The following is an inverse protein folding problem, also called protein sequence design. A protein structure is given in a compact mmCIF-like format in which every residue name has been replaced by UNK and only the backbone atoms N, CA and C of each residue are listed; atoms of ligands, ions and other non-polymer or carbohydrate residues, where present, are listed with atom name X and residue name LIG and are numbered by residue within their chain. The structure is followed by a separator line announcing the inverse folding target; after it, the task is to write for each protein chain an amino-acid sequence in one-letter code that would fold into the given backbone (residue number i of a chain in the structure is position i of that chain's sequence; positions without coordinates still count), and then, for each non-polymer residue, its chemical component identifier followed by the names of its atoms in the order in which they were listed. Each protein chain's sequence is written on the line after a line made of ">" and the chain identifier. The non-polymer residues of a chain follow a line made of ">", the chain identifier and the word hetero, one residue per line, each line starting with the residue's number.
data_IF_812629994663
#
_entry.id   IF_812629994663
#
_cell.length_a   1.000
_cell.length_b   1.000
_cell.length_c   1.000
_cell.angle_alpha   90.00
_cell.angle_beta   90.00
_cell.angle_gamma   90.00
#
_symmetry.space_group_name_H-M   'P 1'
#
loop_
_entity.id
_entity.type
_entity.pdbx_description
1 polymer ?
#
# COMPACT_ATOMS: atom_id res chain seq x y z
N UNK A 1 -1.97 1.02 21.01
CA UNK A 1 -2.26 1.17 19.77
C UNK A 1 -2.31 2.28 18.70
N UNK A 2 -1.64 2.25 18.15
CA UNK A 2 -1.36 3.79 16.99
C UNK A 2 -2.04 3.85 16.46
N UNK A 3 -3.48 5.18 16.49
CA UNK A 3 -4.12 5.21 15.41
C UNK A 3 -3.31 6.02 14.58
N UNK A 4 -3.55 5.10 12.76
CA UNK A 4 -2.98 5.42 12.25
C UNK A 4 -3.65 6.90 11.49
N UNK A 5 -3.92 8.12 12.06
CA UNK A 5 -4.89 9.09 11.56
C UNK A 5 -4.30 8.92 10.09
N UNK A 6 -5.45 8.87 8.87
CA UNK A 6 -5.33 9.28 7.58
C UNK A 6 -4.96 11.21 7.40
N UNK A 7 -4.04 11.15 7.53
CA UNK A 7 -3.61 12.19 6.77
C UNK A 7 -3.38 12.71 6.09
N UNK A 8 -4.44 13.52 5.39
CA UNK A 8 -4.95 14.09 3.88
C UNK A 8 -3.63 15.34 3.79
N UNK A 9 -2.53 14.97 3.02
CA UNK A 9 -1.31 15.62 2.13
C UNK A 9 -1.88 16.99 2.08
N UNK A 10 -1.56 18.26 3.15
CA UNK A 10 -1.70 19.44 3.01
C UNK A 10 -0.68 20.41 1.92
N UNK A 11 -0.91 20.42 0.91
CA UNK A 11 0.35 20.79 -0.42
C UNK A 11 -0.57 21.87 -0.72
N UNK A 12 0.29 23.61 -0.38
CA UNK A 12 -0.65 24.75 -1.30
C UNK A 12 -0.68 24.50 -2.78
N UNK A 13 -1.62 25.21 -3.13
CA UNK A 13 -2.34 24.98 -4.36
C UNK A 13 -0.95 25.73 -5.52
N UNK A 14 -0.17 26.84 -4.93
CA UNK A 14 0.86 27.32 -5.36
C UNK A 14 2.40 26.68 -5.48
N UNK A 15 2.65 25.65 -4.40
CA UNK A 15 3.71 25.11 -4.49
C UNK A 15 3.02 23.82 -5.58
N UNK A 16 2.44 23.26 -5.68
CA UNK A 16 1.77 22.15 -6.63
C UNK A 16 1.55 22.97 -7.69
N UNK A 17 1.39 23.87 -8.06
CA UNK A 17 1.56 24.73 -9.24
C UNK A 17 2.77 24.62 -9.74
N UNK A 18 3.83 25.17 -9.01
CA UNK A 18 5.09 25.57 -9.35
C UNK A 18 6.07 24.07 -9.43
N UNK A 19 5.92 23.83 -8.21
CA UNK A 19 7.02 22.63 -7.68
C UNK A 19 6.48 21.18 -7.96
N UNK A 20 5.36 20.90 -8.21
CA UNK A 20 4.89 19.67 -8.21
C UNK A 20 4.95 18.67 -6.87
N UNK A 21 4.87 19.24 -5.97
CA UNK A 21 5.34 18.63 -4.86
C UNK A 21 4.60 16.76 -4.48
N UNK A 22 3.29 17.27 -4.92
CA UNK A 22 2.76 15.51 -5.06
C UNK A 22 3.53 14.25 -5.50
N UNK A 23 4.80 14.70 -6.36
CA UNK A 23 5.34 14.20 -7.35
C UNK A 23 6.33 13.30 -5.92
N UNK A 24 6.32 13.76 -4.95
CA UNK A 24 7.34 13.28 -3.75
C UNK A 24 6.62 12.41 -3.05
N UNK A 25 5.52 12.45 -2.46
CA UNK A 25 5.00 11.92 -1.91
C UNK A 25 4.89 10.07 -2.12
N UNK A 26 5.15 8.92 -1.54
CA UNK A 26 4.74 8.08 -1.35
C UNK A 26 6.34 7.29 -0.83
N UNK A 27 6.14 5.99 -0.78
CA UNK A 27 7.25 5.13 -1.08
C UNK A 27 8.60 4.55 -1.76
N UNK A 28 9.63 5.21 -1.64
CA UNK A 28 10.94 5.09 -2.89
C UNK A 28 12.03 3.84 -1.80
N UNK A 29 12.08 3.12 -2.96
CA UNK A 29 13.44 2.05 -2.62
C UNK A 29 14.13 1.91 -3.63
N UNK A 30 15.50 1.93 -3.53
CA UNK A 30 16.80 1.46 -4.59
C UNK A 30 17.93 0.96 -3.26
N UNK A 31 19.04 1.44 -4.29
CA UNK A 31 20.50 0.59 -3.67
C UNK A 31 21.35 1.86 -3.75
N UNK A 32 21.91 1.59 -2.54
CA UNK A 32 23.15 2.66 -3.10
C UNK A 32 24.50 2.64 -4.00
N UNK A 33 24.56 3.27 -4.45
CA UNK A 33 25.77 3.61 -5.65
C UNK A 33 27.18 3.23 -5.30
N UNK A 34 27.68 2.34 -5.37
CA UNK A 34 29.49 1.69 -5.01
C UNK A 34 29.10 0.66 -4.51
N UNK A 35 27.79 0.06 -2.73
CA UNK A 35 27.98 -1.13 -2.29
C UNK A 35 26.95 -1.65 -2.58
N UNK A 36 25.87 -1.44 -3.18
CA UNK A 36 24.78 -2.16 -3.68
C UNK A 36 23.96 -2.04 -2.29
N UNK A 37 24.14 -1.28 -0.88
CA UNK A 37 23.53 -1.93 0.37
C UNK A 37 21.94 -1.20 -0.13
N UNK A 38 21.11 -1.77 0.62
CA UNK A 38 19.20 -1.24 0.46
C UNK A 38 19.45 -0.12 1.17
N UNK A 39 18.50 0.64 0.61
CA UNK A 39 18.12 2.29 1.01
C UNK A 39 16.68 2.56 0.90
N UNK A 40 15.93 3.19 1.48
CA UNK A 40 15.09 3.47 1.81
C UNK A 40 14.20 4.82 1.77
N UNK A 41 13.59 5.71 1.61
CA UNK A 41 12.80 6.74 1.43
C UNK A 41 11.21 6.79 1.60
N UNK A 42 10.52 7.57 2.54
CA UNK A 42 9.28 7.55 2.55
C UNK A 42 8.45 9.17 3.02
N UNK A 43 7.74 9.19 2.02
CA UNK A 43 6.86 10.91 2.18
C UNK A 43 5.89 10.62 2.36
N UNK A 44 5.63 10.99 3.91
CA UNK A 44 4.23 10.20 4.24
C UNK A 44 3.25 11.62 4.32
N UNK A 45 3.77 13.07 4.06
CA UNK A 45 2.87 14.03 4.64
C UNK A 45 3.28 15.20 4.01
N UNK A 46 3.02 16.35 2.76
CA UNK A 46 3.86 17.75 3.23
C UNK A 46 2.82 18.85 3.07
N UNK A 47 3.51 19.06 4.43
CA UNK A 47 2.35 20.59 4.82
C UNK A 47 3.22 21.73 4.82
N UNK A 48 3.43 22.65 3.85
CA UNK A 48 4.09 23.52 3.34
C UNK A 48 5.41 22.99 3.21
N UNK A 49 6.54 23.79 3.95
CA UNK A 49 7.91 23.54 4.20
C UNK A 49 8.35 22.61 5.21
N UNK A 50 7.33 21.67 5.29
CA UNK A 50 7.75 20.51 6.54
C UNK A 50 7.11 19.17 5.46
N UNK A 51 7.94 18.16 5.50
CA UNK A 51 7.44 16.81 5.59
C UNK A 51 7.69 16.10 6.63
N UNK A 52 6.74 14.95 6.77
CA UNK A 52 6.71 13.78 7.57
C UNK A 52 7.54 12.98 6.69
N UNK A 53 8.21 12.08 7.32
CA UNK A 53 9.29 11.36 6.21
C UNK A 53 9.80 10.24 7.04
N UNK A 54 9.86 8.98 6.65
CA UNK A 54 10.64 7.50 6.85
C UNK A 54 11.80 7.69 6.00
N UNK A 55 13.05 7.42 6.68
CA UNK A 55 14.34 6.80 5.94
C UNK A 55 14.91 5.89 6.45
N UNK A 56 14.90 4.87 5.92
CA UNK A 56 15.87 3.16 6.19
C UNK A 56 17.12 3.00 5.62
N UNK A 57 18.21 3.06 6.02
CA UNK A 57 18.99 2.36 5.69
C UNK A 57 20.75 1.72 6.67
N UNK A 58 20.88 0.74 6.59
CA UNK A 58 22.21 -0.34 6.74
C UNK A 58 21.12 -0.64 8.06
N UNK A 59 19.88 -1.16 7.60
CA UNK A 59 18.71 -2.08 8.37
C UNK A 59 17.90 -1.05 9.63
N UNK A 60 18.26 0.42 10.11
CA UNK A 60 18.10 0.83 10.47
C UNK A 60 16.43 1.89 9.74
N UNK A 61 15.40 2.68 10.37
CA UNK A 61 14.63 3.74 9.99
C UNK A 61 14.52 4.55 10.86
N UNK A 62 14.81 5.55 10.41
CA UNK A 62 14.67 7.24 11.13
C UNK A 62 13.59 7.35 10.77
N UNK A 63 13.05 8.54 11.35
CA UNK A 63 11.01 9.07 11.03
C UNK A 63 11.48 10.51 11.80
N UNK A 64 10.86 11.49 11.09
CA UNK A 64 10.99 12.77 12.01
C UNK A 64 10.36 13.87 10.68
N UNK A 65 10.39 15.04 10.84
CA UNK A 65 10.12 16.00 9.94
C UNK A 65 11.46 16.49 9.34
N UNK A 66 11.15 16.67 8.07
CA UNK A 66 11.98 17.40 6.97
C UNK A 66 12.02 18.27 6.26
N UNK A 67 12.78 19.00 6.29
CA UNK A 67 12.68 20.13 5.13
C UNK A 67 12.32 20.09 4.04
N UNK A 68 10.95 21.00 3.54
CA UNK A 68 10.85 20.82 1.45
C UNK A 68 11.04 22.36 1.16
N UNK A 69 11.83 22.24 0.19
CA UNK A 69 12.44 23.62 -0.15
C UNK A 69 11.96 22.73 -2.11
N UNK A 70 10.84 23.53 -2.03
CA UNK A 70 10.45 23.53 -4.10
C UNK A 70 10.38 21.72 -3.91
N UNK A 71 11.39 21.21 -5.09
CA UNK A 71 11.06 19.54 -5.37
C UNK A 71 12.18 18.78 -4.47
N UNK A 72 12.82 19.66 -3.37
CA UNK A 72 13.97 18.66 -2.31
C UNK A 72 13.38 18.75 -1.57
N UNK A 73 13.47 17.51 -0.28
CA UNK A 73 12.92 17.38 0.77
C UNK A 73 14.64 16.57 1.33
N UNK A 74 14.72 17.65 2.24
CA UNK A 74 16.47 17.43 3.06
C UNK A 74 16.05 17.05 4.40
N UNK A 75 16.24 15.99 4.67
CA UNK A 75 16.07 15.53 6.54
C UNK A 75 17.57 15.07 6.78
N UNK A 76 18.13 15.63 7.77
CA UNK A 76 19.51 15.51 8.18
C UNK A 76 20.12 15.83 7.71
N UNK A 77 21.13 14.42 7.26
CA UNK A 77 22.30 14.50 6.40
C UNK A 77 21.50 14.29 5.03
N UNK A 78 20.52 13.81 4.53
CA UNK A 78 20.09 13.20 3.18
C UNK A 78 19.23 14.33 2.50
N UNK A 79 19.56 14.46 1.26
CA UNK A 79 18.61 15.38 0.61
C UNK A 79 17.83 14.70 -0.68
N UNK A 80 16.35 14.35 -1.31
CA UNK A 80 16.11 13.77 -2.08
C UNK A 80 15.18 14.80 -3.10
N UNK A 81 15.07 14.22 -4.04
CA UNK A 81 14.57 15.32 -5.29
C UNK A 81 14.18 13.82 -6.33
N UNK A 82 12.19 14.22 -7.27
CA UNK A 82 12.24 13.53 -8.17
C UNK A 82 11.79 14.89 -9.18
N UNK A 83 11.98 14.45 -10.54
CA UNK A 83 11.25 15.22 -12.11
C UNK A 83 10.34 15.00 -12.28
N UNK A 84 10.28 13.79 -12.46
CA UNK A 84 8.61 12.79 -12.88
C UNK A 84 8.08 12.04 -12.02
N UNK A 85 8.22 11.81 -10.77
CA UNK A 85 7.82 10.97 -9.72
C UNK A 85 7.46 9.41 -10.04
N UNK A 86 8.30 9.07 -10.78
CA UNK A 86 8.84 7.75 -10.89
C UNK A 86 10.47 7.42 -10.18
N UNK A 87 11.44 7.81 -10.75
CA UNK A 87 12.82 7.99 -9.99
C UNK A 87 12.87 9.20 -9.00
N UNK A 88 13.28 8.82 -8.06
CA UNK A 88 14.13 9.72 -7.28
C UNK A 88 15.28 9.48 -7.21
N UNK A 89 16.35 10.63 -6.57
CA UNK A 89 17.72 10.64 -6.80
C UNK A 89 17.89 11.06 -4.72
N UNK A 90 18.44 10.23 -4.01
CA UNK A 90 19.03 10.58 -2.91
C UNK A 90 20.21 10.57 -2.62
N UNK A 91 20.66 11.85 -2.23
CA UNK A 91 22.06 12.11 -2.17
C UNK A 91 22.53 12.40 -0.37
N UNK A 92 23.03 11.12 0.32
CA UNK A 92 24.18 11.90 1.62
C UNK A 92 25.08 12.41 1.44
N UNK A 93 25.35 13.77 2.07
CA UNK A 93 26.11 14.38 2.84
C UNK A 93 26.30 14.89 4.30
N UNK A 94 26.87 14.22 4.76
CA UNK A 94 27.44 14.93 6.22
C UNK A 94 29.05 15.10 6.28
N UNK A 95 29.30 16.44 7.05
CA UNK A 95 30.50 16.52 7.34
C UNK A 95 32.31 15.91 6.98
N UNK A 96 31.68 16.15 5.55
CA UNK A 96 33.39 15.66 4.89
C UNK A 96 33.48 14.18 4.70
N UNK A 97 32.49 12.96 5.16
CA UNK A 97 32.83 12.12 5.36
C UNK A 97 32.38 11.36 3.99
N UNK A 98 32.75 12.16 2.57
CA UNK A 98 32.06 11.39 1.30
C UNK A 98 30.87 11.69 1.14
N UNK A 99 30.47 11.56 -0.16
CA UNK A 99 29.09 12.02 -0.80
C UNK A 99 28.57 10.65 -1.14
N UNK A 100 27.41 9.95 -1.12
CA UNK A 100 27.03 8.70 -1.11
C UNK A 100 25.47 9.23 -2.09
N UNK A 101 25.55 8.46 -2.65
CA UNK A 101 24.02 8.92 -4.09
C UNK A 101 23.19 7.04 -4.24
N UNK A 102 21.96 7.55 -4.52
CA UNK A 102 21.33 6.19 -4.40
C UNK A 102 20.25 6.71 -5.67
N UNK A 103 19.73 5.92 -6.59
CA UNK A 103 18.74 5.99 -7.51
C UNK A 103 17.38 5.44 -7.25
N UNK A 104 16.29 5.68 -6.71
CA UNK A 104 15.38 4.89 -6.16
C UNK A 104 14.25 4.71 -6.95
N UNK A 105 13.51 4.10 -7.06
CA UNK A 105 12.61 4.03 -7.79
C UNK A 105 10.98 3.88 -6.60
N UNK A 106 10.14 4.74 -7.20
CA UNK A 106 8.67 5.17 -6.92
C UNK A 106 8.20 3.54 -6.62
N UNK A 107 7.83 3.13 -5.37
CA UNK A 107 6.83 1.65 -4.77
C UNK A 107 5.73 2.08 -5.07
N UNK A 108 4.83 1.55 -5.45
CA UNK A 108 3.24 1.69 -5.59
C UNK A 108 2.81 1.41 -4.34
N UNK A 109 1.51 2.35 -3.84
CA UNK A 109 1.20 1.88 -2.30
C UNK A 109 0.82 0.72 -2.02
N UNK A 110 1.60 0.62 -1.26
CA UNK A 110 0.96 -0.84 -0.42
C UNK A 110 -0.29 -0.97 -0.95
N UNK A 111 -1.35 -1.80 -1.31
CA UNK A 111 -2.78 -2.55 -1.14
C UNK A 111 -2.97 -1.58 -0.07
N UNK A 112 -4.67 -0.97 0.35
CA UNK A 112 -4.90 -0.56 1.88
C UNK A 112 -5.00 -1.81 2.30
N UNK A 113 -4.18 -2.94 2.53
CA UNK A 113 -3.51 -3.87 3.42
C UNK A 113 -5.07 -4.26 3.99
N UNK A 114 -5.50 -3.22 5.11
CA UNK A 114 -6.60 -2.82 5.91
C UNK A 114 -8.14 -2.90 5.34
N UNK A 115 -7.91 -2.66 4.08
CA UNK A 115 -9.22 -2.81 3.27
C UNK A 115 -9.74 -3.77 2.41
N UNK A 116 -8.59 -4.39 1.86
CA UNK A 116 -8.86 -5.83 1.13
C UNK A 116 -8.77 -7.21 2.59
N UNK A 117 -8.17 -7.10 3.67
CA UNK A 117 -7.83 -8.33 4.55
C UNK A 117 -9.35 -8.39 4.88
N UNK A 118 -9.22 -9.52 4.94
CA UNK A 118 -10.87 -10.07 5.71
C UNK A 118 -11.46 -11.13 5.09
N UNK A 119 -13.03 -11.46 5.47
CA UNK A 119 -13.87 -12.74 4.19
C UNK A 119 -14.66 -12.04 3.64
N UNK A 120 -15.05 -12.13 2.46
CA UNK A 120 -15.68 -11.62 1.79
C UNK A 120 -16.90 -12.01 1.21
N UNK A 121 -18.53 -12.31 0.83
CA UNK A 121 -18.82 -13.31 0.20
C UNK A 121 -20.27 -12.60 0.02
N UNK A 122 -20.91 -13.29 -0.84
CA UNK A 122 -22.21 -12.74 -1.65
C UNK A 122 -22.78 -13.88 -2.56
N UNK A 123 -24.09 -12.90 -3.03
CA UNK A 123 -24.87 -13.98 -4.25
C UNK A 123 -25.08 -12.38 -5.11
N UNK A 124 -25.21 -13.09 -6.45
CA UNK A 124 -25.87 -12.01 -7.69
C UNK A 124 -27.27 -12.82 -7.65
N UNK A 125 -28.22 -11.72 -7.82
CA UNK A 125 -29.52 -12.45 -8.37
C UNK A 125 -29.48 -12.10 -9.66
N UNK A 126 -29.06 -11.47 -10.73
CA UNK A 126 -28.46 -11.47 -11.94
C UNK A 126 -28.06 -12.56 -12.45
N UNK A 127 -27.30 -13.51 -12.35
CA UNK A 127 -26.60 -14.51 -12.95
C UNK A 127 -26.71 -15.71 -12.01
N UNK A 128 -27.15 -15.61 -10.98
CA UNK A 128 -27.43 -16.83 -10.10
C UNK A 128 -26.18 -17.45 -9.24
N UNK A 129 -24.79 -16.60 -8.91
CA UNK A 129 -23.91 -16.95 -8.91
C UNK A 129 -23.34 -16.19 -7.35
N UNK A 130 -22.88 -17.30 -6.44
CA UNK A 130 -22.17 -17.27 -4.95
C UNK A 130 -20.94 -17.10 -5.15
N UNK A 131 -19.82 -15.98 -4.42
CA UNK A 131 -18.82 -16.24 -4.63
C UNK A 131 -18.64 -15.96 -3.35
N UNK A 132 -17.12 -16.36 -2.66
CA UNK A 132 -15.79 -15.67 -1.31
C UNK A 132 -14.92 -15.63 -1.40
N UNK A 133 -14.45 -14.86 -1.20
CA UNK A 133 -13.04 -14.48 -1.00
C UNK A 133 -12.50 -14.11 0.62
N UNK A 134 -11.92 -14.98 0.44
CA UNK A 134 -10.90 -14.71 2.17
C UNK A 134 -9.28 -14.42 2.07
N UNK A 135 -9.01 -13.32 2.36
CA UNK A 135 -7.84 -12.54 2.27
C UNK A 135 -6.64 -12.88 3.79
N UNK A 136 -5.93 -13.72 3.77
CA UNK A 136 -5.67 -14.51 4.91
C UNK A 136 -4.66 -13.45 5.37
N UNK A 137 -3.55 -12.76 4.36
CA UNK A 137 -2.38 -11.53 4.67
C UNK A 137 -2.25 -11.03 3.22
N UNK A 138 -2.09 -9.63 3.39
CA UNK A 138 -1.06 -8.84 2.30
C UNK A 138 0.12 -8.92 2.44
N UNK A 139 1.26 -8.94 1.94
CA UNK A 139 2.36 -8.82 2.17
C UNK A 139 3.35 -8.05 0.67
N UNK A 140 3.12 -6.71 0.43
CA UNK A 140 3.50 -5.98 -0.63
C UNK A 140 2.31 -6.05 -1.77
N UNK A 141 3.22 -6.78 -2.80
CA UNK A 141 2.28 -6.98 -4.23
C UNK A 141 1.74 -8.49 -4.11
N UNK A 142 2.10 -9.82 -2.87
CA UNK A 142 1.15 -10.84 -2.94
C UNK A 142 0.21 -10.49 -1.39
N UNK A 143 -0.52 -11.47 -1.81
CA UNK A 143 -2.14 -11.75 -0.94
C UNK A 143 -1.97 -13.28 -0.73
N UNK A 144 -1.87 -14.00 0.06
CA UNK A 144 -2.66 -15.01 0.52
C UNK A 144 -4.06 -15.41 0.90
N UNK A 145 -4.24 -16.01 -0.33
CA UNK A 145 -6.13 -16.28 -0.14
C UNK A 145 -6.79 -17.38 -0.86
N UNK A 146 -8.13 -17.62 -0.34
CA UNK A 146 -8.85 -18.55 -0.15
C UNK A 146 -10.49 -18.08 -0.93
N UNK A 147 -10.28 -18.91 -2.10
CA UNK A 147 -12.02 -18.69 -2.69
C UNK A 147 -12.49 -19.78 -3.36
N UNK A 148 -13.74 -19.47 -3.07
CA UNK A 148 -14.59 -20.10 -3.35
C UNK A 148 -15.99 -19.43 -4.24
N UNK A 149 -15.59 -20.30 -5.47
CA UNK A 149 -16.86 -20.47 -6.26
C UNK A 149 -17.76 -21.22 -6.81
N UNK A 150 -18.58 -21.45 -7.35
CA UNK A 150 -19.49 -22.24 -7.49
C UNK A 150 -19.69 -23.41 -6.72
N UNK A 151 -19.22 -23.40 -5.35
CA UNK A 151 -18.67 -24.44 -4.52
C UNK A 151 -17.71 -25.10 -4.72
N UNK A 152 -16.81 -24.67 -4.84
CA UNK A 152 -14.93 -24.99 -5.35
C UNK A 152 -14.27 -24.18 -4.83
N UNK A 153 -13.53 -24.29 -3.60
CA UNK A 153 -12.43 -24.02 -3.49
C UNK A 153 -10.95 -23.93 -3.57
N UNK A 154 -10.45 -22.83 -3.85
CA UNK A 154 -8.55 -22.48 -4.42
C UNK A 154 -8.10 -21.75 -3.31
N UNK A 155 -6.97 -22.38 -3.14
CA UNK A 155 -6.11 -21.27 -2.12
C UNK A 155 -4.65 -20.97 -2.45
N UNK A 156 -4.40 -19.97 -2.22
CA UNK A 156 -2.79 -19.61 -2.83
C UNK A 156 -2.47 -18.44 -2.76
N UNK A 157 -1.18 -18.42 -3.19
CA UNK A 157 -0.95 -16.62 -3.47
C UNK A 157 -1.09 -15.86 -4.49
N UNK A 158 -2.19 -14.52 -4.63
CA UNK A 158 -2.70 -14.10 -5.47
C UNK A 158 -1.80 -12.95 -5.49
N UNK A 159 -1.85 -11.79 -6.67
CA UNK A 159 -1.34 -10.44 -6.62
C UNK A 159 -2.03 -9.61 -6.50
N UNK A 160 -1.53 -8.72 -6.03
CA UNK A 160 -2.57 -7.22 -4.88
C UNK A 160 -2.25 -6.10 -5.94
N UNK A 161 -2.78 -5.52 -6.47
CA UNK A 161 -2.85 -4.08 -7.13
C UNK A 161 -3.57 -3.04 -6.36
N UNK A 162 -3.94 -1.96 -5.90
CA UNK A 162 -4.28 -1.04 -5.63
C UNK A 162 -5.13 -1.87 -4.00
N UNK A 163 -6.95 -1.64 -4.42
CA UNK A 163 -7.39 -2.27 -3.43
C UNK A 163 -8.36 -3.65 -4.64
N UNK A 164 -7.47 -4.03 -5.25
CA UNK A 164 -7.37 -5.36 -6.10
C UNK A 164 -6.74 -6.58 -5.68
N UNK A 165 -7.40 -7.90 -5.41
CA UNK A 165 -6.40 -8.89 -5.68
C UNK A 165 -7.00 -9.96 -6.78
N UNK A 166 -6.18 -10.34 -7.32
CA UNK A 166 -6.36 -11.36 -8.36
C UNK A 166 -5.67 -12.55 -7.85
N UNK A 167 -6.30 -14.19 -8.28
CA UNK A 167 -5.96 -15.19 -7.75
C UNK A 167 -6.12 -15.99 -9.33
N UNK A 168 -5.54 -16.77 -9.98
CA UNK A 168 -5.83 -17.60 -10.48
C UNK A 168 -7.27 -16.56 -12.07
N UNK A 169 -8.07 -17.16 -11.94
CA UNK A 169 -9.66 -17.25 -12.43
C UNK A 169 -10.76 -16.29 -11.79
N UNK A 170 -10.15 -15.82 -10.43
CA UNK A 170 -10.62 -14.72 -9.97
C UNK A 170 -10.07 -13.52 -9.36
N UNK A 171 -11.19 -12.37 -8.86
CA UNK A 171 -10.44 -11.65 -8.65
C UNK A 171 -11.75 -10.48 -7.64
N UNK A 172 -11.17 -9.99 -6.82
CA UNK A 172 -11.55 -8.53 -6.03
C UNK A 172 -11.18 -7.83 -5.89
N UNK A 173 -12.16 -7.17 -5.95
CA UNK A 173 -11.75 -5.61 -5.97
C UNK A 173 -13.10 -4.75 -5.04
N UNK A 174 -12.41 -3.43 -4.15
CA UNK A 174 -13.58 -2.76 -3.78
C UNK A 174 -13.22 -1.16 -3.22
N UNK A 175 -13.51 -0.75 -3.09
CA UNK A 175 -13.34 1.18 -2.86
C UNK A 175 -13.57 1.85 -1.64
N UNK A 176 -14.33 0.85 -0.77
CA UNK A 176 -14.20 1.25 0.57
C UNK A 176 -14.00 0.47 1.67
N UNK A 177 -13.19 -0.63 1.06
CA UNK A 177 -13.21 -1.84 2.27
C UNK A 177 -14.32 -2.48 2.51
N UNK A 178 -15.62 -2.63 2.39
CA UNK A 178 -16.96 -2.74 2.81
C UNK A 178 -17.90 -3.63 1.83
N UNK A 179 -17.83 -2.94 0.82
CA UNK A 179 -18.61 -3.42 -0.28
C UNK A 179 -17.40 -3.72 -1.80
N UNK A 180 -17.85 -4.77 -2.30
CA UNK A 180 -16.50 -5.13 -3.71
C UNK A 180 -17.79 -5.97 -4.46
N UNK A 181 -16.88 -6.18 -5.23
CA UNK A 181 -16.82 -7.14 -6.62
C UNK A 181 -15.97 -8.77 -6.25
N UNK A 182 -16.37 -9.91 -6.69
CA UNK A 182 -15.52 -10.69 -7.18
C UNK A 182 -16.11 -10.78 -8.22
N UNK A 183 -15.26 -11.01 -9.83
CA UNK A 183 -14.99 -11.09 -10.77
C UNK A 183 -14.33 -12.51 -11.21
N UNK A 184 -15.31 -13.82 -11.43
CA UNK A 184 -14.31 -14.44 -12.05
C UNK A 184 -14.88 -15.22 -13.51
N UNK A 185 -13.70 -16.02 -14.40
CA UNK A 185 -14.07 -16.89 -15.26
C UNK A 185 -14.28 -18.20 -14.76
N UNK A 186 -15.18 -18.56 -15.78
CA UNK A 186 -15.88 -20.32 -16.44
C UNK A 186 -16.05 -20.41 -17.79
N UNK A 187 -14.65 -20.97 -18.25
CA UNK A 187 -14.76 -21.06 -19.43
C UNK A 187 -14.29 -19.82 -20.03
N UNK A 188 -14.97 -19.21 -21.06
CA UNK A 188 -14.96 -18.10 -22.10
C UNK A 188 -15.68 -16.68 -21.33
N UNK A 189 -16.69 -16.96 -19.88
CA UNK A 189 -17.72 -16.38 -19.60
C UNK A 189 -16.98 -15.77 -18.43
N UNK A 190 -17.75 -14.48 -18.33
CA UNK A 190 -17.03 -14.02 -16.94
C UNK A 190 -18.48 -13.58 -15.83
N UNK A 191 -18.33 -13.69 -14.91
CA UNK A 191 -19.06 -13.67 -14.10
C UNK A 191 -18.74 -12.90 -12.78
N UNK A 192 -20.10 -11.74 -12.65
CA UNK A 192 -19.42 -10.57 -11.47
C UNK A 192 -20.55 -10.81 -10.68
N UNK A 193 -19.79 -11.06 -9.32
CA UNK A 193 -21.08 -11.14 -7.72
C UNK A 193 -20.70 -10.08 -6.65
N UNK A 194 -21.72 -8.93 -6.56
CA UNK A 194 -21.25 -8.34 -5.85
C UNK A 194 -21.17 -8.88 -4.21
N UNK A 195 -20.47 -8.30 -3.17
CA UNK A 195 -19.88 -9.03 -2.00
C UNK A 195 -19.71 -7.76 -1.15
N UNK A 196 -20.15 -8.49 0.49
CA UNK A 196 -19.73 -7.80 1.32
C UNK A 196 -18.93 -7.98 2.39
N UNK A 197 -17.89 -7.12 2.82
CA UNK A 197 -17.08 -8.13 3.93
C UNK A 197 -17.97 -8.46 5.55
N UNK A 198 -17.45 -9.38 5.90
CA UNK A 198 -17.98 -10.12 6.71
C UNK A 198 -17.92 -9.15 8.03
N UNK A 199 -18.48 -9.22 9.14
CA UNK A 199 -17.50 -8.39 10.26
C UNK A 199 -16.35 -9.38 10.56
N UNK A 200 -15.49 -9.09 11.75
CA UNK A 200 -14.58 -9.69 12.04
C UNK A 200 -15.43 -10.80 13.27
N UNK A 201 -15.35 -11.81 13.31
CA UNK A 201 -15.84 -12.65 14.09
C UNK A 201 -15.49 -11.83 15.30
N UNK A 202 -16.50 -11.78 16.12
CA UNK A 202 -16.63 -11.27 17.38
C UNK A 202 -15.25 -12.46 18.12
N UNK A 203 -14.38 -12.02 19.00
CA UNK A 203 -13.90 -13.13 20.03
C UNK A 203 -14.58 -13.36 20.66
N UNK A 204 -16.17 -13.45 21.11
CA UNK A 204 -16.77 -13.97 22.01
C UNK A 204 -16.86 -14.97 22.56
N UNK A 205 -15.85 -15.78 23.47
CA UNK A 205 -15.59 -16.96 23.98
C UNK A 205 -16.61 -16.83 24.99
N UNK A 206 -18.23 -16.55 25.06
CA UNK A 206 -18.67 -16.65 26.07
C UNK A 206 -19.16 -18.43 26.75
N UNK A 207 -17.93 -18.16 26.97
CA UNK A 207 -18.01 -19.71 27.76
C UNK A 207 -18.82 -19.90 29.66
N UNK A 208 -20.19 -20.46 29.04
CA UNK A 208 -20.74 -20.84 29.89
C UNK A 208 -20.61 -21.58 30.62
N UNK A 209 -20.36 -21.06 32.42
CA UNK A 209 -19.88 -21.98 33.09
C UNK A 209 -21.66 -21.86 34.04
N UNK A 210 -22.04 -23.08 33.95
CA UNK A 210 -23.02 -23.82 34.69
C UNK A 210 -23.57 -25.10 34.40
N UNK A 211 -22.21 -25.59 35.16
CA UNK A 211 -22.09 -27.05 35.76
C UNK A 211 -20.97 -27.16 37.40
#
# INVERSE_FOLDING_TARGET
>A
MAIVTSSTSQISPANERVFHQSKLLGEWKGNWVGNNQPVGFKVVNIRGARAQVEYTHNGHTERGFAEVNGSLITFGGVTVGTKDGKSMVLLFSVGGAGKQTANLEKQDPPASDSRLMGSWGGYSSDNGKSASFKVLSVNGKEAQVSVTTDGITRQGTGTVYKNVIMFGQAQIATDDGQNGKIIYQVGTKSFMVPVTKYPPADSSSSVDKTA
#
